data_IF_728490926718
#
_entry.id   IF_728490926718
#
_cell.length_a   1.000
_cell.length_b   1.000
_cell.length_c   1.000
_cell.angle_alpha   90.00
_cell.angle_beta   90.00
_cell.angle_gamma   90.00
#
_symmetry.space_group_name_H-M   'P 1'
#
loop_
_entity.id
_entity.type
_entity.pdbx_description
1 polymer ?
#
# COMPACT_ATOMS: atom_id res chain seq x y z
N UNK A 1 -50.24 28.11 3.01
CA UNK A 1 -49.34 27.87 3.49
C UNK A 1 -48.64 26.86 4.40
N UNK A 2 -49.02 27.02 5.15
CA UNK A 2 -48.75 25.97 6.24
C UNK A 2 -48.99 24.13 5.91
N UNK A 3 -49.65 23.70 4.96
CA UNK A 3 -49.32 22.62 4.61
C UNK A 3 -48.35 22.01 3.51
N UNK A 4 -47.72 23.59 2.64
CA UNK A 4 -46.93 23.36 1.52
C UNK A 4 -45.29 23.16 2.37
N UNK A 5 -45.64 24.05 3.47
CA UNK A 5 -44.40 23.82 4.43
C UNK A 5 -43.96 22.32 4.86
N UNK A 6 -45.38 22.12 5.53
CA UNK A 6 -45.26 20.70 5.84
C UNK A 6 -44.50 19.75 4.88
N UNK A 7 -45.30 19.61 3.88
CA UNK A 7 -44.81 18.82 2.88
C UNK A 7 -43.30 19.17 2.29
N UNK A 8 -42.67 20.02 2.29
CA UNK A 8 -41.32 20.69 2.36
C UNK A 8 -40.23 19.91 3.25
N UNK A 9 -41.04 20.22 4.20
CA UNK A 9 -40.07 19.93 5.83
C UNK A 9 -40.16 18.00 5.61
N UNK A 10 -41.08 17.64 5.34
CA UNK A 10 -40.97 15.77 5.42
C UNK A 10 -40.33 15.12 4.04
N UNK A 11 -40.32 16.06 2.88
CA UNK A 11 -39.66 15.69 1.82
C UNK A 11 -38.09 16.17 2.05
N UNK A 12 -37.54 17.08 2.62
CA UNK A 12 -35.88 17.47 3.21
C UNK A 12 -35.57 15.80 4.25
N UNK A 13 -36.64 15.83 5.29
CA UNK A 13 -36.07 14.87 6.32
C UNK A 13 -35.75 13.62 5.45
N UNK A 14 -36.58 12.50 4.13
CA UNK A 14 -36.39 11.61 3.51
C UNK A 14 -35.29 11.54 2.57
N UNK A 15 -34.64 12.57 2.56
CA UNK A 15 -33.31 12.95 1.60
C UNK A 15 -32.14 12.40 2.72
N UNK A 16 -32.07 12.29 4.24
CA UNK A 16 -30.99 11.78 4.50
C UNK A 16 -31.28 10.69 5.82
N UNK A 17 -32.12 9.80 5.13
CA UNK A 17 -31.94 8.38 5.83
C UNK A 17 -30.99 7.49 4.83
N UNK A 18 -29.69 7.35 4.76
CA UNK A 18 -29.13 6.40 4.31
C UNK A 18 -29.36 5.07 5.69
N UNK A 19 -29.82 4.03 5.26
CA UNK A 19 -30.43 2.92 5.94
C UNK A 19 -28.75 1.91 5.32
N UNK A 20 -28.38 1.93 7.11
CA UNK A 20 -27.02 1.04 6.73
C UNK A 20 -27.75 -0.33 6.66
N UNK A 21 -26.93 -1.11 5.68
CA UNK A 21 -27.70 -2.53 5.40
C UNK A 21 -27.35 -3.41 6.44
N UNK A 22 -28.61 -4.11 6.59
CA UNK A 22 -28.04 -5.33 7.71
C UNK A 22 -27.53 -6.27 7.32
N UNK A 23 -26.60 -6.76 8.04
CA UNK A 23 -26.22 -8.15 7.74
C UNK A 23 -26.57 -9.46 7.24
N UNK A 24 -27.78 -9.40 7.63
CA UNK A 24 -28.58 -10.30 6.64
C UNK A 24 -28.72 -9.90 4.71
N UNK A 25 -29.48 -8.47 4.94
CA UNK A 25 -29.50 -7.87 3.44
C UNK A 25 -28.29 -8.05 2.62
N UNK A 26 -27.10 -7.91 3.25
CA UNK A 26 -25.33 -8.06 2.91
C UNK A 26 -25.67 -9.69 2.59
N UNK A 27 -25.66 -10.36 3.06
CA UNK A 27 -26.29 -12.03 3.18
C UNK A 27 -26.81 -12.34 1.84
N UNK A 28 -27.79 -11.73 1.76
CA UNK A 28 -28.70 -12.33 0.58
C UNK A 28 -27.96 -11.15 -1.04
N UNK A 29 -27.69 -10.35 -1.11
CA UNK A 29 -26.28 -9.34 -1.76
C UNK A 29 -25.01 -10.76 -1.90
N UNK A 30 -25.01 -11.91 -1.88
CA UNK A 30 -23.82 -12.54 -1.73
C UNK A 30 -22.80 -12.42 -0.21
N UNK A 31 -22.57 -11.21 0.38
CA UNK A 31 -21.40 -10.56 1.14
C UNK A 31 -21.25 -10.97 2.97
N UNK A 32 -20.23 -11.26 3.07
CA UNK A 32 -20.53 -11.98 4.59
C UNK A 32 -19.45 -10.05 5.32
N UNK A 33 -20.83 -9.75 6.19
CA UNK A 33 -20.13 -8.32 6.32
C UNK A 33 -18.95 -8.19 7.38
N UNK A 34 -19.13 -9.35 8.16
CA UNK A 34 -18.25 -9.53 9.52
C UNK A 34 -16.85 -9.64 8.83
N UNK A 35 -16.55 -10.13 7.35
CA UNK A 35 -15.36 -10.34 6.87
C UNK A 35 -14.67 -9.22 5.46
N UNK A 36 -15.59 -8.35 5.50
CA UNK A 36 -15.71 -8.09 4.09
C UNK A 36 -14.80 -6.53 4.55
N UNK A 37 -13.83 -6.19 4.11
CA UNK A 37 -13.02 -4.87 4.16
C UNK A 37 -13.57 -4.38 3.32
N UNK A 38 -13.88 -2.50 3.51
CA UNK A 38 -13.58 -1.81 1.94
C UNK A 38 -12.80 -1.54 1.10
N UNK A 39 -11.29 -2.35 1.53
CA UNK A 39 -10.36 -2.54 0.60
C UNK A 39 -10.48 -3.84 -0.65
N UNK A 40 -11.22 -4.36 -0.30
CA UNK A 40 -11.35 -5.69 -1.22
C UNK A 40 -12.64 -5.20 -1.93
N UNK A 41 -13.48 -3.99 -1.96
CA UNK A 41 -14.25 -3.60 -2.88
C UNK A 41 -13.56 -2.79 -4.03
N UNK A 42 -12.40 -1.99 -3.51
CA UNK A 42 -11.57 -1.54 -3.87
C UNK A 42 -10.97 -1.93 -5.36
N UNK A 43 -10.60 -3.15 -5.06
CA UNK A 43 -10.11 -4.08 -6.21
C UNK A 43 -11.01 -4.67 -7.01
N UNK A 44 -12.20 -4.66 -6.93
CA UNK A 44 -13.34 -5.13 -7.85
C UNK A 44 -12.79 -4.03 -9.37
N UNK A 45 -12.23 -3.38 -9.23
CA UNK A 45 -11.83 -2.64 -10.60
C UNK A 45 -11.24 -3.18 -11.64
N UNK A 46 -10.00 -3.95 -11.19
CA UNK A 46 -9.14 -4.65 -11.54
C UNK A 46 -9.77 -5.53 -12.28
N UNK A 47 -10.64 -6.35 -11.60
CA UNK A 47 -11.38 -7.94 -12.31
C UNK A 47 -12.31 -7.63 -12.90
N UNK A 48 -12.94 -6.17 -13.49
CA UNK A 48 -14.20 -5.84 -14.34
C UNK A 48 -15.32 -5.99 -13.62
N UNK A 49 -15.33 -6.17 -11.75
CA UNK A 49 -16.58 -6.06 -10.74
C UNK A 49 -16.90 -5.02 -10.89
N UNK A 50 -17.39 -4.08 -11.62
CA UNK A 50 -17.56 -2.46 -11.32
C UNK A 50 -18.97 -2.23 -10.88
N UNK A 51 -19.87 -3.57 -11.10
CA UNK A 51 -21.44 -3.55 -10.84
C UNK A 51 -21.68 -3.93 -9.57
N UNK A 52 -20.95 -4.88 -9.10
CA UNK A 52 -21.18 -5.36 -7.73
C UNK A 52 -20.09 -4.61 -6.60
N UNK A 53 -19.82 -3.50 -6.91
CA UNK A 53 -18.39 -2.51 -5.93
C UNK A 53 -19.40 -1.84 -5.35
N UNK A 54 -20.70 -1.38 -5.93
CA UNK A 54 -21.72 -0.41 -5.19
C UNK A 54 -22.26 -1.07 -3.42
N UNK A 55 -22.96 -2.30 -3.96
CA UNK A 55 -23.48 -3.15 -2.89
C UNK A 55 -22.00 -3.72 -1.79
N UNK A 56 -21.31 -3.71 -1.66
CA UNK A 56 -19.74 -4.54 -1.97
C UNK A 56 -19.25 -2.79 -0.71
N UNK A 57 -19.76 -2.02 -0.85
CA UNK A 57 -18.89 -0.80 -0.46
C UNK A 57 -20.34 -0.50 0.72
N UNK A 58 -21.32 -0.83 0.50
CA UNK A 58 -22.30 -0.41 1.65
C UNK A 58 -22.57 -1.87 2.40
N UNK A 59 -21.85 -2.76 2.64
CA UNK A 59 -21.54 -4.16 3.18
C UNK A 59 -20.11 -4.13 3.98
N UNK A 60 -19.61 -3.56 3.30
CA UNK A 60 -17.86 -3.74 4.10
C UNK A 60 -17.61 -2.81 5.49
N UNK A 61 -17.08 -2.95 6.03
CA UNK A 61 -16.43 -2.61 7.12
C UNK A 61 -14.80 -2.04 7.04
N UNK A 62 -15.03 -0.32 7.46
CA UNK A 62 -13.85 0.46 7.18
C UNK A 62 -12.63 -0.20 7.64
N UNK A 63 -11.77 -0.46 6.81
CA UNK A 63 -10.38 -0.89 7.09
C UNK A 63 -9.47 -0.29 8.09
N UNK A 64 -9.23 -0.51 9.55
CA UNK A 64 -8.03 -0.34 9.51
C UNK A 64 -7.22 -0.41 8.58
N UNK A 65 -6.72 -0.60 7.71
CA UNK A 65 -5.41 -0.97 7.17
C UNK A 65 -4.70 -1.23 7.71
N UNK A 66 -3.81 -2.98 7.75
CA UNK A 66 -3.04 -3.38 8.55
C UNK A 66 -2.21 -2.36 7.70
N UNK A 67 -0.90 -2.22 9.24
CA UNK A 67 0.62 -1.43 8.52
C UNK A 67 1.04 -1.87 7.37
N UNK A 68 1.00 -3.46 7.14
CA UNK A 68 1.72 -4.19 5.55
C UNK A 68 0.74 -3.68 4.23
N UNK A 69 -0.76 -2.68 4.75
CA UNK A 69 -1.03 -2.35 3.12
C UNK A 69 -1.08 -0.82 3.50
N UNK A 70 -0.75 0.37 4.16
CA UNK A 70 -0.55 1.33 4.17
C UNK A 70 0.38 1.84 2.90
N UNK A 71 -0.13 2.79 2.18
CA UNK A 71 1.07 3.56 1.84
C UNK A 71 1.53 4.99 2.46
N UNK A 72 2.76 5.21 2.53
CA UNK A 72 2.91 6.03 3.20
C UNK A 72 3.71 7.55 2.32
N UNK A 73 3.72 8.68 2.60
CA UNK A 73 3.86 9.76 1.78
C UNK A 73 5.56 9.83 1.93
N UNK A 74 6.26 9.69 3.31
CA UNK A 74 7.39 9.89 3.39
C UNK A 74 8.04 8.75 4.17
N UNK A 75 9.58 8.79 4.42
CA UNK A 75 10.11 8.03 5.41
C UNK A 75 11.29 7.97 5.99
N UNK A 76 11.61 7.89 6.88
CA UNK A 76 13.24 8.16 7.39
C UNK A 76 13.91 7.60 7.87
N UNK A 77 15.17 6.49 7.50
CA UNK A 77 15.55 5.32 8.08
C UNK A 77 16.81 6.10 9.13
N UNK A 78 16.57 5.65 10.00
CA UNK A 78 17.22 6.68 11.02
C UNK A 78 18.48 5.63 11.51
N UNK A 79 19.96 5.77 10.96
CA UNK A 79 20.85 4.31 11.69
C UNK A 79 22.68 5.14 12.13
N UNK A 80 22.69 4.30 12.75
CA UNK A 80 24.11 4.68 13.03
C UNK A 80 25.32 3.82 12.43
N UNK A 81 26.72 4.70 12.08
CA UNK A 81 27.55 4.65 11.19
C UNK A 81 28.50 3.49 12.06
N UNK A 82 28.59 4.16 13.65
CA UNK A 82 29.11 3.18 14.91
C UNK A 82 28.64 1.89 15.19
N UNK A 83 26.94 1.23 14.40
CA UNK A 83 26.93 -0.07 14.29
C UNK A 83 26.88 -1.17 12.67
N UNK A 84 27.24 -0.57 12.11
CA UNK A 84 27.13 -0.99 10.67
C UNK A 84 28.46 -2.01 9.93
N UNK A 85 29.16 -2.75 11.22
CA UNK A 85 29.51 -3.58 11.72
C UNK A 85 29.05 -4.40 11.53
N UNK A 86 27.83 -4.75 12.46
CA UNK A 86 26.69 -5.24 13.32
C UNK A 86 25.72 -5.89 11.86
N UNK A 87 25.08 -4.86 10.96
CA UNK A 87 24.43 -4.27 10.46
C UNK A 87 25.12 -4.06 8.99
N UNK A 88 25.76 -4.79 8.61
CA UNK A 88 26.29 -5.13 6.69
C UNK A 88 25.62 -4.90 5.59
N UNK A 89 24.32 -5.39 6.13
CA UNK A 89 23.28 -5.65 5.54
C UNK A 89 22.86 -4.11 5.10
N UNK A 90 22.80 -3.73 5.87
CA UNK A 90 21.72 -1.75 5.98
C UNK A 90 22.63 -1.11 5.45
N UNK A 91 24.22 -1.09 6.18
CA UNK A 91 25.12 -0.61 4.82
C UNK A 91 24.99 -0.55 3.72
N UNK A 92 25.24 -1.81 3.22
CA UNK A 92 25.18 -2.35 2.09
C UNK A 92 23.66 -1.73 1.27
N UNK A 93 22.65 -1.51 1.29
CA UNK A 93 21.62 -0.68 1.00
C UNK A 93 22.15 0.46 0.95
N UNK A 94 22.54 1.65 1.99
CA UNK A 94 22.96 2.95 2.12
C UNK A 94 23.61 3.27 0.43
N UNK A 95 24.86 2.34 0.74
CA UNK A 95 26.18 2.16 -0.18
C UNK A 95 25.66 2.22 -1.66
N UNK A 96 24.71 1.13 -1.87
CA UNK A 96 24.50 0.38 -3.04
C UNK A 96 23.90 1.32 -4.27
N UNK A 97 22.94 2.78 -4.06
CA UNK A 97 22.61 3.68 -5.10
C UNK A 97 20.45 2.59 -4.67
N UNK A 98 20.49 1.95 -4.19
CA UNK A 98 19.05 1.75 -4.30
C UNK A 98 18.34 2.77 -3.58
N UNK A 99 18.45 3.51 -2.50
CA UNK A 99 18.07 4.44 -1.67
C UNK A 99 17.70 5.56 -2.96
N UNK A 100 18.50 5.69 -3.82
CA UNK A 100 18.06 6.88 -5.14
C UNK A 100 16.60 6.54 -5.56
N UNK A 101 16.09 5.32 -5.71
CA UNK A 101 15.16 5.29 -6.46
C UNK A 101 13.68 5.56 -5.69
N UNK A 102 14.10 6.18 -4.52
CA UNK A 102 12.94 6.31 -3.34
C UNK A 102 13.04 7.98 -2.97
N UNK A 103 12.46 8.69 -3.79
CA UNK A 103 12.91 9.95 -3.43
C UNK A 103 12.13 10.53 -2.21
N UNK A 104 11.32 9.65 -1.82
CA UNK A 104 10.46 10.18 -0.25
C UNK A 104 10.86 9.60 1.04
N UNK A 105 12.22 8.78 0.30
CA UNK A 105 13.08 7.98 1.36
C UNK A 105 13.97 8.97 2.36
N UNK A 106 14.18 9.47 3.41
CA UNK A 106 15.50 9.51 3.74
C UNK A 106 16.37 9.41 4.84
N UNK A 107 17.72 9.57 4.61
CA UNK A 107 18.31 8.50 5.69
C UNK A 107 18.86 9.46 6.66
N UNK A 108 18.99 9.26 7.84
CA UNK A 108 19.02 10.03 9.11
C UNK A 108 20.18 9.36 9.53
N UNK A 109 21.50 10.26 10.15
CA UNK A 109 22.46 9.37 10.70
C UNK A 109 22.72 9.90 12.46
N UNK A 110 22.13 8.77 13.19
CA UNK A 110 21.82 9.44 14.64
C UNK A 110 22.64 7.98 15.77
N UNK A 111 23.61 8.82 16.56
CA UNK A 111 24.28 7.91 16.93
C UNK A 111 23.80 7.17 18.12
N UNK A 112 24.31 6.18 18.23
CA UNK A 112 24.17 4.67 19.56
C UNK A 112 22.51 4.20 18.99
N UNK A 113 21.89 4.41 18.18
CA UNK A 113 20.92 4.21 18.00
C UNK A 113 20.63 2.63 16.95
N UNK A 114 20.24 1.49 17.20
CA UNK A 114 20.04 0.84 15.95
C UNK A 114 19.05 0.86 14.89
N UNK A 115 19.63 0.46 13.82
CA UNK A 115 18.43 0.70 12.25
C UNK A 115 17.12 0.68 12.20
N UNK A 116 16.30 1.94 12.63
CA UNK A 116 14.93 1.90 12.33
C UNK A 116 14.19 2.39 11.37
N UNK A 117 13.55 2.60 10.96
CA UNK A 117 12.36 2.88 9.84
C UNK A 117 11.32 3.51 10.74
N UNK A 118 11.07 4.97 10.21
CA UNK A 118 10.17 5.85 10.53
C UNK A 118 9.30 6.21 9.31
N UNK A 119 7.71 5.87 9.69
CA UNK A 119 7.12 6.07 8.50
C UNK A 119 6.30 7.61 8.67
N UNK A 120 6.09 7.83 7.95
CA UNK A 120 5.41 10.11 7.82
C UNK A 120 3.96 10.04 6.53
N UNK A 121 3.51 10.43 7.44
CA UNK A 121 2.11 10.79 6.46
C UNK A 121 2.73 11.69 5.27
N UNK A 122 1.59 12.56 4.47
CA UNK A 122 1.68 13.85 3.63
C UNK A 122 2.49 14.74 4.70
N UNK A 123 1.79 15.08 6.12
CA UNK A 123 2.46 16.50 6.77
C UNK A 123 3.59 16.28 7.58
N UNK A 124 4.60 15.30 7.62
CA UNK A 124 5.99 15.16 7.72
C UNK A 124 5.27 14.48 9.40
N UNK A 125 4.16 13.82 9.50
CA UNK A 125 3.98 13.44 11.29
C UNK A 125 3.86 11.95 11.20
N UNK A 126 5.19 11.50 11.89
CA UNK A 126 5.17 9.47 12.21
C UNK A 126 3.96 9.18 12.51
N UNK A 127 3.93 8.21 11.55
CA UNK A 127 2.59 7.77 11.83
C UNK A 127 3.32 5.53 12.54
N UNK A 128 4.04 5.73 12.58
CA UNK A 128 5.06 4.02 12.32
C UNK A 128 6.25 4.21 12.34
N UNK A 129 7.04 3.44 13.21
CA UNK A 129 8.20 3.38 13.59
C UNK A 129 8.44 1.98 13.74
N UNK A 130 9.59 1.16 12.82
CA UNK A 130 9.92 -0.13 12.04
C UNK A 130 11.20 -0.11 12.59
N UNK A 131 11.55 -1.64 13.43
CA UNK A 131 12.90 -1.84 13.55
C UNK A 131 13.48 -2.86 12.93
N UNK A 132 14.51 -2.69 11.62
CA UNK A 132 14.71 -3.34 10.63
C UNK A 132 16.09 -4.20 11.21
N UNK A 133 16.59 -4.39 12.11
CA UNK A 133 18.37 -5.19 12.23
C UNK A 133 17.23 -6.37 12.42
N UNK A 134 16.98 -6.99 11.85
CA UNK A 134 16.58 -8.42 11.12
C UNK A 134 16.45 -8.70 9.97
N UNK A 135 16.69 -7.45 8.98
CA UNK A 135 16.22 -7.30 7.49
C UNK A 135 17.29 -7.38 7.06
N UNK A 136 17.32 -7.85 5.45
CA UNK A 136 18.22 -7.93 4.84
C UNK A 136 18.20 -6.81 3.75
N UNK A 137 18.96 -6.77 2.75
CA UNK A 137 18.88 -5.64 2.07
C UNK A 137 17.69 -5.63 0.85
N UNK A 138 17.57 -6.67 0.21
CA UNK A 138 16.57 -7.03 -0.37
C UNK A 138 15.16 -6.35 0.42
N UNK A 139 14.93 -6.92 1.05
CA UNK A 139 13.60 -6.68 2.16
C UNK A 139 13.71 -5.71 2.36
N UNK A 140 14.41 -4.44 2.76
CA UNK A 140 14.62 -3.45 2.85
C UNK A 140 13.92 -2.44 1.72
N UNK A 141 14.21 -2.99 0.46
CA UNK A 141 14.14 -2.20 -0.53
C UNK A 141 12.70 -2.56 -1.14
N UNK A 142 11.98 -4.09 -1.28
CA UNK A 142 11.08 -4.42 -1.29
C UNK A 142 9.98 -3.81 -0.32
N UNK A 143 10.31 -3.23 0.60
CA UNK A 143 9.35 -3.08 1.63
C UNK A 143 9.26 -1.43 1.63
N UNK A 144 10.40 -0.41 1.15
CA UNK A 144 10.04 0.85 0.56
C UNK A 144 9.39 0.95 -1.12
N UNK A 145 9.22 -0.26 -1.80
CA UNK A 145 8.61 0.02 -2.75
C UNK A 145 7.28 -0.41 -3.16
N UNK A 146 6.84 -1.14 -1.51
CA UNK A 146 5.77 -1.42 -2.00
C UNK A 146 4.93 -0.07 -0.77
N UNK A 147 5.22 -0.09 0.21
CA UNK A 147 4.61 1.21 1.27
C UNK A 147 4.98 2.61 0.73
N UNK A 148 6.19 3.16 0.29
CA UNK A 148 6.53 4.62 -0.46
C UNK A 148 5.28 4.75 -1.19
N UNK A 149 4.71 5.99 -1.33
CA UNK A 149 3.85 6.49 -2.20
C UNK A 149 4.96 6.77 -3.54
N UNK A 150 4.76 6.52 -5.36
CA UNK A 150 5.69 6.94 -6.02
C UNK A 150 5.36 8.19 -6.54
N UNK A 151 5.92 8.92 -6.67
CA UNK A 151 5.74 10.50 -7.13
C UNK A 151 5.90 10.45 -8.82
N UNK A 152 4.36 10.02 -8.88
CA UNK A 152 3.49 9.82 -10.37
C UNK A 152 2.55 8.76 -10.59
N UNK A 153 1.41 9.70 -10.88
CA UNK A 153 0.46 8.87 -10.21
C UNK A 153 -0.20 7.44 -11.58
N UNK A 154 -0.69 6.48 -10.06
CA UNK A 154 -1.29 5.58 -10.83
C UNK A 154 -0.61 5.01 -12.15
N UNK A 155 -0.32 3.59 -11.85
CA UNK A 155 0.07 2.35 -11.91
C UNK A 155 0.55 1.14 -11.30
N UNK A 156 0.08 0.11 -10.62
CA UNK A 156 0.79 -0.88 -10.44
C UNK A 156 1.03 -1.62 -11.34
N UNK A 157 2.71 -1.31 -12.05
CA UNK A 157 2.80 -1.83 -13.52
C UNK A 157 4.40 -2.96 -12.50
N UNK A 158 3.90 -3.68 -12.57
CA UNK A 158 4.47 -5.16 -12.88
C UNK A 158 5.59 -5.00 -13.52
N UNK A 159 6.89 -5.04 -13.76
CA UNK A 159 7.82 -4.95 -14.90
C UNK A 159 7.85 -6.11 -15.48
N UNK A 160 6.39 -6.44 -16.64
CA UNK A 160 6.79 -7.50 -17.57
C UNK A 160 8.51 -6.75 -18.24
N UNK A 161 9.26 -8.17 -18.07
CA UNK A 161 10.83 -7.87 -19.50
C UNK A 161 10.02 -7.56 -20.91
N UNK A 162 10.27 -6.54 -20.97
CA UNK A 162 10.02 -6.44 -22.61
C UNK A 162 11.65 -6.68 -23.21
N UNK A 163 11.24 -8.41 -23.73
CA UNK A 163 12.44 -8.45 -24.56
C UNK A 163 12.71 -7.94 -25.82
N UNK A 164 13.12 -7.08 -26.06
CA UNK A 164 14.15 -6.22 -27.31
C UNK A 164 14.50 -7.20 -28.07
N UNK A 165 14.30 -7.46 -29.44
CA UNK A 165 14.60 -8.23 -30.49
C UNK A 165 15.87 -7.24 -31.15
N UNK A 166 17.20 -8.24 -30.26
CA UNK A 166 18.44 -8.01 -31.09
C UNK A 166 19.18 -9.35 -31.30
N UNK A 167 18.60 -10.00 -32.77
CA UNK A 167 19.57 -10.51 -33.39
C UNK A 167 21.24 -10.75 -33.14
N UNK A 168 21.15 -11.87 -32.13
CA UNK A 168 22.41 -12.51 -31.95
C UNK A 168 22.45 -13.97 -31.38
N UNK A 169 22.19 -14.77 -32.08
CA UNK A 169 22.41 -16.28 -32.13
C UNK A 169 23.59 -16.55 -31.70
N UNK A 170 23.29 -16.97 -29.91
CA UNK A 170 24.09 -17.74 -29.35
C UNK A 170 23.64 -18.99 -28.89
N UNK A 171 23.78 -19.98 -29.36
CA UNK A 171 23.93 -21.44 -28.89
C UNK A 171 23.78 -21.96 -27.56
N UNK A 172 22.70 -21.83 -26.70
CA UNK A 172 22.81 -22.19 -25.71
C UNK A 172 22.56 -23.88 -25.00
N UNK A 173 21.88 -24.46 -26.17
CA UNK A 173 22.15 -26.13 -25.76
C UNK A 173 23.32 -26.97 -26.21
N UNK A 174 24.15 -26.68 -25.02
CA UNK A 174 25.33 -27.65 -25.14
C UNK A 174 25.19 -28.07 -23.36
N UNK A 175 24.31 -29.28 -23.76
CA UNK A 175 24.04 -30.29 -22.82
C UNK A 175 24.90 -30.59 -21.59
N UNK A 176 23.86 -30.51 -20.50
CA UNK A 176 24.36 -31.31 -19.51
C UNK A 176 24.84 -32.80 -19.57
N UNK A 177 25.97 -33.22 -19.60
CA UNK A 177 26.29 -34.58 -19.87
C UNK A 177 27.00 -34.83 -18.15
N UNK A 178 25.32 -36.57 -18.01
CA UNK A 178 26.22 -36.90 -16.71
C UNK A 178 27.22 -37.81 -16.81
#
# INVERSE_FOLDING_TARGET
>A
MQQIVAILLLALSCQQIRAELTAADCRELGFIKAQLMCSSCDKLDDFGLEAIKPHCKQCCTLDQQPAAQRTYAKAILEVCTCKFRAYPQIQAFIQSGRPSKFPNLQIKYVRGLDPVVKLLDASGKVQETLSITKWNTDTVEEFFETHLAKEGGGKSSYSVVEDADDDEEEDYLRTNRI
#
